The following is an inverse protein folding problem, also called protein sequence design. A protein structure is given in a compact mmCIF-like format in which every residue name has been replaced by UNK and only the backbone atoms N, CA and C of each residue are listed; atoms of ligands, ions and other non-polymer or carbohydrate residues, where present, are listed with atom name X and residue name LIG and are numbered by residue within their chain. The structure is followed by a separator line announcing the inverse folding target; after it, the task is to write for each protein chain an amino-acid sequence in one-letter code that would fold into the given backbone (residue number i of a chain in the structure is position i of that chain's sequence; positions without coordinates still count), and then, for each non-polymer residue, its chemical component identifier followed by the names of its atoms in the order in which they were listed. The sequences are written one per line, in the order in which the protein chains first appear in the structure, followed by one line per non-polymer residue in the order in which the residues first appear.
data_IF_605638158513
#
_entry.id   IF_605638158513
#
_cell.length_a   1.000
_cell.length_b   1.000
_cell.length_c   1.000
_cell.angle_alpha   90.00
_cell.angle_beta   90.00
_cell.angle_gamma   90.00
#
_symmetry.space_group_name_H-M   'P 1'
#
loop_
_entity.id
_entity.type
_entity.pdbx_description
1 polymer ?
#
# COMPACT_ATOMS: atom_id res chain seq x y z
N UNK A 1 -5.01 11.76 -5.65
CA UNK A 1 -4.85 10.26 -5.21
C UNK A 1 -5.67 9.01 -5.94
N UNK A 2 -6.81 9.16 -6.58
CA UNK A 2 -7.61 8.28 -7.05
C UNK A 2 -6.91 7.92 -8.31
N UNK A 3 -6.88 8.75 -9.21
CA UNK A 3 -6.79 8.70 -10.48
C UNK A 3 -5.49 7.96 -11.11
N UNK A 4 -4.39 8.35 -10.03
CA UNK A 4 -2.93 7.70 -9.83
C UNK A 4 -2.71 6.78 -9.26
N UNK A 5 -3.72 6.56 -8.23
CA UNK A 5 -3.74 4.96 -7.75
C UNK A 5 -4.33 3.89 -8.79
N UNK A 6 -5.27 4.46 -9.69
CA UNK A 6 -5.77 3.26 -10.31
C UNK A 6 -5.20 3.14 -11.57
N UNK A 7 -4.33 4.44 -12.33
CA UNK A 7 -3.22 4.21 -13.01
C UNK A 7 -2.27 3.30 -13.22
N UNK A 8 -1.74 3.02 -11.49
CA UNK A 8 -0.53 2.35 -11.15
C UNK A 8 -1.29 0.37 -11.28
N UNK A 9 -2.93 0.21 -10.96
CA UNK A 9 -3.28 -0.71 -11.32
C UNK A 9 -3.62 -1.15 -12.85
N UNK A 10 -3.60 -0.26 -14.09
CA UNK A 10 -4.14 -0.84 -15.34
C UNK A 10 -2.90 -0.29 -15.85
N UNK A 11 -1.59 0.19 -15.25
CA UNK A 11 0.15 0.28 -16.41
C UNK A 11 1.17 -0.46 -15.83
N UNK A 12 1.58 -1.79 -16.31
CA UNK A 12 2.64 -2.80 -15.76
C UNK A 12 3.37 -2.13 -15.61
N UNK A 13 4.91 -1.88 -14.67
CA UNK A 13 6.34 -1.37 -14.45
C UNK A 13 7.29 -1.75 -15.28
N UNK A 14 6.91 -2.96 -15.89
CA UNK A 14 7.47 -3.87 -17.06
C UNK A 14 7.56 -2.47 -18.21
N UNK A 15 6.61 -1.86 -18.67
CA UNK A 15 5.99 -0.62 -19.64
C UNK A 15 6.49 0.55 -19.22
N UNK A 16 6.17 0.97 -18.44
CA UNK A 16 6.08 2.20 -17.94
C UNK A 16 7.27 2.19 -16.15
N UNK A 17 7.88 3.52 -16.76
CA UNK A 17 8.25 3.74 -14.82
C UNK A 17 7.28 4.55 -14.11
N UNK A 18 7.45 3.36 -13.00
CA UNK A 18 5.97 4.13 -11.82
C UNK A 18 6.70 5.04 -10.93
N UNK A 19 8.23 4.90 -10.88
CA UNK A 19 8.95 5.46 -9.71
C UNK A 19 8.86 6.80 -9.59
N UNK A 20 8.40 7.69 -10.38
CA UNK A 20 7.92 9.07 -10.60
C UNK A 20 6.71 9.80 -10.03
N UNK A 21 5.57 9.03 -9.82
CA UNK A 21 4.42 8.97 -9.81
C UNK A 21 4.58 9.68 -8.19
N UNK A 22 5.03 9.67 -7.69
CA UNK A 22 5.01 9.72 -6.31
C UNK A 22 6.01 10.26 -5.38
N UNK A 23 5.92 10.93 -4.33
CA UNK A 23 6.51 11.35 -3.24
C UNK A 23 7.00 9.92 -2.82
N UNK A 24 8.47 9.32 -2.55
CA UNK A 24 8.94 8.38 -1.70
C UNK A 24 9.73 8.43 -0.94
N UNK A 25 9.80 7.48 0.45
CA UNK A 25 10.49 7.88 1.38
C UNK A 25 10.84 6.16 1.51
N UNK A 26 11.95 6.42 2.82
CA UNK A 26 12.44 4.91 3.09
C UNK A 26 12.42 4.60 4.18
N UNK A 27 11.56 3.52 5.07
CA UNK A 27 11.88 3.18 6.60
C UNK A 27 12.78 2.81 7.15
N UNK A 28 12.60 1.81 8.01
CA UNK A 28 13.55 1.14 8.87
C UNK A 28 14.25 0.51 8.03
N UNK A 29 14.13 -0.25 6.58
CA UNK A 29 14.49 -1.74 6.04
C UNK A 29 14.88 -1.15 4.92
N UNK A 30 15.10 0.17 4.18
CA UNK A 30 15.71 1.16 3.31
C UNK A 30 15.20 0.85 1.97
N UNK A 31 14.84 -0.58 1.48
CA UNK A 31 14.66 -1.58 0.52
C UNK A 31 13.10 -1.23 0.19
N UNK A 32 11.79 -1.03 1.25
CA UNK A 32 10.64 -0.45 0.74
C UNK A 32 10.67 0.50 0.42
N UNK A 33 10.29 0.78 -0.70
CA UNK A 33 9.66 2.18 -1.19
C UNK A 33 8.21 2.93 -0.28
N UNK A 34 8.08 3.89 0.30
CA UNK A 34 7.07 4.31 0.96
C UNK A 34 6.32 5.50 0.20
N UNK A 35 5.22 5.49 0.01
CA UNK A 35 4.07 6.47 -0.65
C UNK A 35 4.05 7.77 0.38
N UNK A 36 4.40 9.31 0.37
CA UNK A 36 4.72 10.16 1.52
C UNK A 36 2.97 10.50 1.23
N UNK A 37 2.18 10.61 0.53
CA UNK A 37 0.52 10.90 0.58
C UNK A 37 -0.07 10.05 0.98
N UNK A 38 0.27 8.96 1.26
CA UNK A 38 -0.53 7.97 1.72
C UNK A 38 -0.79 8.36 3.17
N UNK A 39 -2.60 8.59 3.75
CA UNK A 39 -2.10 8.50 5.17
C UNK A 39 -2.06 7.33 5.88
N UNK A 40 -1.58 6.48 5.97
CA UNK A 40 -1.00 4.85 6.62
C UNK A 40 -0.15 4.39 5.17
N UNK A 41 0.67 3.51 5.86
CA UNK A 41 2.05 2.86 5.16
C UNK A 41 2.48 1.79 6.21
N UNK A 42 2.66 0.91 5.64
CA UNK A 42 3.09 -0.63 6.54
C UNK A 42 3.96 -0.98 5.66
N UNK A 43 5.72 -0.88 6.51
CA UNK A 43 6.67 -1.06 6.07
C UNK A 43 6.40 -2.89 6.71
N UNK A 44 6.92 -3.29 5.84
CA UNK A 44 6.60 -5.51 5.72
C UNK A 44 8.11 -5.80 5.35
N UNK A 45 8.51 -6.34 6.31
CA UNK A 45 9.74 -7.86 5.57
C UNK A 45 9.10 -9.20 5.57
N UNK A 46 9.34 -9.58 4.49
CA UNK A 46 9.27 -10.89 3.87
C UNK A 46 9.24 -12.05 4.90
N UNK A 47 8.67 -13.33 4.99
CA UNK A 47 8.55 -14.01 6.24
C UNK A 47 7.66 -15.55 5.41
N UNK A 48 7.55 -15.38 4.35
CA UNK A 48 6.68 -16.35 3.70
C UNK A 48 6.12 -16.60 2.08
N UNK A 49 6.53 -16.90 1.45
CA UNK A 49 5.57 -17.33 -0.38
C UNK A 49 4.81 -18.10 -0.32
N UNK A 50 3.71 -18.32 -0.57
CA UNK A 50 3.20 -19.33 -0.77
C UNK A 50 2.28 -19.17 -2.21
N UNK A 51 2.82 -20.52 -3.32
CA UNK A 51 2.66 -20.70 -4.09
C UNK A 51 1.30 -20.94 -4.72
N UNK A 52 0.39 -20.15 -5.29
CA UNK A 52 -1.31 -20.92 -5.27
C UNK A 52 -1.00 -21.12 -7.25
N UNK A 53 -1.95 -21.39 -7.47
CA UNK A 53 -2.42 -21.99 -9.19
C UNK A 53 -2.14 -20.40 -9.79
N UNK A 54 -2.40 -19.51 -9.75
CA UNK A 54 -2.65 -18.16 -10.63
C UNK A 54 -1.77 -17.40 -9.48
N UNK A 55 -1.57 -17.49 -8.42
CA UNK A 55 -0.84 -16.18 -7.57
C UNK A 55 -0.07 -16.66 -7.13
N UNK A 56 0.61 -15.49 -6.39
CA UNK A 56 1.55 -15.87 -5.26
C UNK A 56 1.27 -14.68 -4.20
N UNK A 57 0.88 -15.65 -2.80
CA UNK A 57 0.66 -15.05 -1.53
C UNK A 57 2.11 -14.63 -1.11
N UNK A 58 2.43 -13.35 -0.78
CA UNK A 58 3.46 -12.90 0.13
C UNK A 58 3.02 -12.52 1.39
N UNK A 59 3.49 -13.24 2.35
CA UNK A 59 3.40 -12.76 4.06
C UNK A 59 4.40 -12.57 4.21
N UNK A 60 4.15 -11.26 4.98
CA UNK A 60 4.90 -10.01 5.46
C UNK A 60 4.38 -9.76 7.31
N UNK A 61 6.27 -9.69 7.85
CA UNK A 61 5.60 -8.98 8.93
C UNK A 61 5.85 -7.44 9.26
N UNK A 62 4.88 -6.85 9.79
CA UNK A 62 4.84 -5.29 9.73
C UNK A 62 6.34 -5.30 10.84
N UNK A 63 6.86 -4.79 10.33
CA UNK A 63 8.31 -4.48 10.74
C UNK A 63 8.19 -2.91 11.58
N UNK A 64 7.35 -2.00 10.86
CA UNK A 64 6.87 -0.34 11.06
C UNK A 64 5.65 -0.06 10.64
N UNK A 65 4.77 1.26 11.18
CA UNK A 65 3.80 1.24 11.14
C UNK A 65 3.48 3.12 10.42
N UNK A 66 3.41 3.70 9.63
CA UNK A 66 4.12 5.26 9.42
C UNK A 66 2.22 5.60 8.87
N UNK A 67 2.63 6.29 9.76
CA UNK A 67 0.68 7.33 9.68
C UNK A 67 0.94 8.77 10.44
N UNK A 68 0.20 9.83 9.95
CA UNK A 68 0.24 11.13 10.58
C UNK A 68 -0.19 11.24 12.03
N UNK A 69 -0.24 11.92 12.73
CA UNK A 69 -0.68 12.16 14.20
C UNK A 69 -1.97 12.89 13.69
N UNK A 70 -2.70 13.60 13.22
CA UNK A 70 -3.84 14.00 12.69
C UNK A 70 -4.56 12.29 12.11
N UNK A 71 -4.09 11.57 12.10
CA UNK A 71 -4.90 9.89 11.75
C UNK A 71 -4.82 9.33 13.05
N UNK A 72 -4.17 9.63 14.13
CA UNK A 72 -3.84 8.92 14.86
C UNK A 72 -4.60 8.80 15.79
N UNK A 73 -5.95 8.31 16.51
CA UNK A 73 -6.95 8.55 17.72
C UNK A 73 -7.41 7.43 18.72
N UNK A 74 -7.31 7.78 19.40
CA UNK A 74 -7.42 6.67 20.96
C UNK A 74 -9.21 6.07 20.91
N UNK A 75 -9.62 6.19 19.84
CA UNK A 75 -11.26 5.56 19.79
C UNK A 75 -11.29 5.34 18.14
N UNK A 76 -12.80 5.00 18.48
CA UNK A 76 -13.21 4.24 16.93
C UNK A 76 -13.39 5.63 15.76
N UNK A 77 -13.02 5.29 14.67
CA UNK A 77 -12.76 6.01 13.84
C UNK A 77 -11.95 6.99 13.05
N UNK A 78 -10.39 6.40 13.45
CA UNK A 78 -9.16 6.27 12.92
C UNK A 78 -8.88 6.10 11.05
N UNK A 79 -10.33 4.99 10.43
CA UNK A 79 -9.94 4.97 9.27
C UNK A 79 -10.91 5.89 9.02
N UNK A 80 -12.13 6.39 8.97
CA UNK A 80 -12.73 7.17 8.59
C UNK A 80 -11.95 8.67 8.25
N UNK A 81 -11.02 9.00 9.49
CA UNK A 81 -10.24 10.17 8.97
C UNK A 81 -9.34 9.51 7.76
N UNK A 82 -8.83 8.74 7.73
CA UNK A 82 -8.13 8.22 6.47
C UNK A 82 -8.68 8.42 5.00
N UNK A 83 -9.85 8.15 4.75
CA UNK A 83 -11.09 8.14 4.07
C UNK A 83 -10.40 7.08 2.87
N UNK A 84 -10.12 6.05 3.31
CA UNK A 84 -9.67 5.14 2.21
C UNK A 84 -10.81 4.55 1.19
N UNK A 85 -9.99 4.34 -0.28
CA UNK A 85 -11.28 3.86 -1.41
C UNK A 85 -11.28 2.59 -1.01
N UNK A 86 -12.65 2.40 -1.79
CA UNK A 86 -13.37 1.28 -1.66
C UNK A 86 -13.18 0.11 -3.14
N UNK A 87 -13.07 -1.14 -3.35
CA UNK A 87 -13.18 -1.54 -4.49
C UNK A 87 -13.66 -2.69 -4.11
N UNK A 88 -14.77 -2.95 -5.69
CA UNK A 88 -15.82 -3.57 -5.66
C UNK A 88 -15.25 -4.14 -7.38
N UNK A 89 -15.28 -5.15 -7.76
CA UNK A 89 -15.06 -6.19 -8.86
C UNK A 89 -16.41 -7.14 -9.49
N UNK A 90 -16.31 -7.12 -10.61
CA UNK A 90 -17.82 -7.81 -11.13
C UNK A 90 -17.59 -8.95 -11.20
N UNK A 91 -16.37 -9.77 -10.61
CA UNK A 91 -16.40 -11.35 -10.38
C UNK A 91 -16.21 -11.62 -8.98
N UNK A 92 -16.57 -11.18 -8.06
CA UNK A 92 -16.84 -11.68 -6.88
C UNK A 92 -17.92 -12.64 -6.62
N UNK A 93 -17.74 -13.37 -7.52
CA UNK A 93 -18.47 -15.24 -7.08
C UNK A 93 -18.15 -15.83 -5.81
#
# INVERSE_FOLDING_TARGET
MRAVTDYCGIVSGESADKSGLFEVYYGVLKTAPLIAPCPLALECRLVREVRLETNTLFIGEIVESYTEERYRHRGETGHRKMNPLLLTMPDNR
#
